data_IF_557349724020
#
_entry.id   IF_557349724020
#
_cell.length_a   1.000
_cell.length_b   1.000
_cell.length_c   1.000
_cell.angle_alpha   90.00
_cell.angle_beta   90.00
_cell.angle_gamma   90.00
#
_symmetry.space_group_name_H-M   'P 1'
#
loop_
_entity.id
_entity.type
_entity.pdbx_description
1 polymer ?
#
# COMPACT_ATOMS: atom_id res chain seq x y z
N UNK A 1 8.90 23.68 4.03
CA UNK A 1 8.26 23.30 2.75
C UNK A 1 9.58 22.41 2.55
N UNK A 2 9.10 21.23 1.91
CA UNK A 2 10.55 20.21 1.50
C UNK A 2 10.86 20.41 0.11
N UNK A 3 12.17 20.62 -0.39
CA UNK A 3 12.63 20.66 -1.65
C UNK A 3 12.99 19.61 -1.96
N UNK A 4 13.41 18.41 -1.72
CA UNK A 4 14.32 17.15 -2.02
C UNK A 4 14.04 16.20 -1.40
N UNK A 5 14.03 15.02 -1.73
CA UNK A 5 14.66 13.51 -0.97
C UNK A 5 16.05 13.23 -1.28
N UNK A 6 16.40 12.50 -0.26
CA UNK A 6 17.42 11.47 -0.62
C UNK A 6 17.49 10.42 0.50
N UNK A 7 17.88 9.01 -0.12
CA UNK A 7 18.12 8.20 0.77
C UNK A 7 19.06 8.08 1.63
N UNK A 8 18.83 7.23 3.26
CA UNK A 8 20.15 7.13 3.98
C UNK A 8 20.94 5.81 3.76
N UNK A 9 22.09 6.88 3.28
CA UNK A 9 23.52 5.99 2.89
C UNK A 9 23.60 4.67 4.37
N UNK A 10 23.08 4.57 5.46
CA UNK A 10 23.37 3.98 6.20
C UNK A 10 22.20 2.76 6.42
N UNK A 11 21.26 3.36 5.88
CA UNK A 11 20.30 2.05 5.72
C UNK A 11 20.47 0.72 5.17
N UNK A 12 20.38 -0.50 5.75
CA UNK A 12 21.00 -2.10 5.23
C UNK A 12 20.32 -2.25 4.19
N UNK A 13 19.05 -1.94 4.02
CA UNK A 13 18.43 -2.45 2.95
C UNK A 13 18.81 -1.76 1.49
N UNK A 14 18.28 -0.66 1.81
CA UNK A 14 18.70 -0.07 -0.12
C UNK A 14 20.06 0.90 0.32
N UNK A 15 20.84 0.80 1.50
CA UNK A 15 21.79 1.49 1.01
C UNK A 15 21.89 3.20 0.58
N UNK A 16 21.10 4.01 0.69
CA UNK A 16 20.53 5.54 -0.10
C UNK A 16 19.91 5.16 -1.24
N UNK A 17 19.40 4.38 -1.52
CA UNK A 17 19.10 4.17 -3.00
C UNK A 17 17.69 4.17 -3.02
N UNK A 18 17.06 5.17 -3.53
CA UNK A 18 15.41 5.18 -3.37
C UNK A 18 14.89 4.78 -4.95
N UNK A 19 13.80 3.99 -5.65
CA UNK A 19 13.05 3.92 -6.48
C UNK A 19 12.29 5.42 -6.95
N UNK A 20 12.05 5.41 -8.36
CA UNK A 20 11.70 6.52 -8.81
C UNK A 20 10.74 7.60 -8.07
N UNK A 21 9.25 6.46 -7.36
CA UNK A 21 8.26 7.01 -6.62
C UNK A 21 8.34 7.64 -5.19
N UNK A 22 9.92 6.90 -4.42
CA UNK A 22 10.41 7.79 -3.11
C UNK A 22 11.30 9.05 -3.62
N UNK A 23 11.66 9.10 -4.84
CA UNK A 23 12.55 10.32 -5.38
C UNK A 23 11.53 11.43 -5.97
N UNK A 24 10.38 11.22 -6.03
CA UNK A 24 9.30 11.89 -6.42
C UNK A 24 8.36 12.19 -5.60
N UNK A 25 8.05 11.81 -4.11
CA UNK A 25 7.19 11.88 -3.25
C UNK A 25 7.08 13.31 -2.59
N UNK A 26 8.16 14.10 -2.60
CA UNK A 26 8.13 15.28 -2.22
C UNK A 26 7.22 16.16 -3.40
N UNK A 27 6.65 16.22 -4.56
CA UNK A 27 5.90 16.35 -5.78
C UNK A 27 4.85 16.58 -4.70
N UNK A 28 4.13 15.42 -4.33
CA UNK A 28 3.14 14.88 -3.81
C UNK A 28 2.59 16.49 -2.71
N UNK A 29 3.37 16.42 -1.70
CA UNK A 29 2.86 16.78 -0.41
C UNK A 29 2.93 18.92 -1.31
N UNK A 30 3.36 18.73 -2.45
CA UNK A 30 3.65 20.19 -2.21
C UNK A 30 2.29 20.57 -3.74
N UNK A 31 2.31 19.93 -4.08
CA UNK A 31 1.47 19.56 -5.87
C UNK A 31 -0.03 20.86 -5.57
N UNK A 32 -0.03 21.80 -6.81
CA UNK A 32 -1.14 23.03 -6.16
C UNK A 32 -2.86 22.15 -6.35
N UNK A 33 -2.70 20.90 -7.06
CA UNK A 33 -3.82 20.50 -7.20
C UNK A 33 -4.37 19.21 -5.85
N UNK A 34 -3.02 18.84 -4.89
CA UNK A 34 -3.64 18.50 -3.82
C UNK A 34 -5.06 19.09 -3.06
N UNK A 35 -5.34 17.57 -3.00
CA UNK A 35 -6.76 18.25 -1.88
C UNK A 35 -6.64 18.47 -0.56
N UNK A 36 -6.84 19.50 -0.12
CA UNK A 36 -6.60 20.12 1.18
C UNK A 36 -8.03 20.36 2.30
N UNK A 37 -8.96 20.09 1.61
CA UNK A 37 -10.55 19.99 2.26
C UNK A 37 -11.15 19.17 2.02
N UNK A 38 -12.35 18.46 2.18
CA UNK A 38 -13.35 17.81 1.93
C UNK A 38 -14.20 18.09 0.69
N UNK A 39 -14.39 17.67 0.34
CA UNK A 39 -15.51 17.54 -1.34
C UNK A 39 -16.64 16.80 -1.32
N UNK A 40 -17.89 17.26 -1.06
CA UNK A 40 -19.30 16.26 -1.30
C UNK A 40 -19.94 17.23 -2.13
N UNK A 41 -20.80 16.05 -3.19
CA UNK A 41 -21.50 16.43 -4.52
C UNK A 41 -22.52 16.68 -3.73
N UNK A 42 -23.36 17.72 -4.64
CA UNK A 42 -24.29 18.17 -4.19
C UNK A 42 -25.31 17.77 -5.25
N UNK A 43 -26.84 17.87 -5.58
CA UNK A 43 -27.51 17.47 -6.31
C UNK A 43 -27.52 17.47 -8.07
N UNK A 44 -26.75 18.55 -8.24
CA UNK A 44 -25.88 18.44 -9.74
C UNK A 44 -25.10 17.89 -10.17
N UNK A 45 -24.27 17.16 -9.12
CA UNK A 45 -23.42 16.38 -8.80
C UNK A 45 -21.96 17.09 -9.12
N UNK A 46 -21.67 18.13 -8.90
CA UNK A 46 -20.94 19.10 -9.14
C UNK A 46 -20.05 19.26 -7.21
N UNK A 47 -18.45 19.01 -7.48
CA UNK A 47 -17.84 18.66 -6.20
C UNK A 47 -17.77 20.22 -4.93
N UNK A 48 -19.10 20.32 -4.17
CA UNK A 48 -18.54 21.40 -3.25
C UNK A 48 -17.83 21.30 -2.19
N UNK A 49 -16.63 21.97 -1.49
CA UNK A 49 -15.63 22.22 -0.47
C UNK A 49 -16.88 22.63 0.56
N UNK A 50 -16.53 21.74 1.79
CA UNK A 50 -17.09 21.56 2.76
C UNK A 50 -16.35 21.75 4.11
N UNK A 51 -16.80 21.67 5.41
CA UNK A 51 -15.94 21.65 6.67
C UNK A 51 -15.74 19.84 6.92
N UNK A 52 -14.73 19.45 7.69
CA UNK A 52 -14.54 18.64 8.33
C UNK A 52 -15.99 17.86 9.13
N UNK A 53 -16.23 18.83 9.86
CA UNK A 53 -17.29 18.19 10.67
C UNK A 53 -18.40 17.72 9.89
N UNK A 54 -18.84 18.89 8.65
CA UNK A 54 -19.65 18.29 7.99
C UNK A 54 -19.83 17.35 7.13
N UNK A 55 -18.70 17.16 6.66
CA UNK A 55 -18.11 15.55 5.96
C UNK A 55 -18.24 14.52 6.71
N UNK A 56 -17.86 14.30 8.09
CA UNK A 56 -18.07 13.46 8.90
C UNK A 56 -19.20 13.30 9.35
N UNK A 57 -20.27 14.37 9.69
CA UNK A 57 -21.57 14.25 10.28
C UNK A 57 -22.43 13.15 9.25
N UNK A 58 -22.30 14.61 7.57
CA UNK A 58 -23.09 13.53 6.40
C UNK A 58 -22.63 11.97 6.24
N UNK A 59 -21.28 11.50 6.54
CA UNK A 59 -20.65 10.25 6.31
C UNK A 59 -21.41 9.46 7.37
N UNK A 60 -21.49 9.97 8.52
CA UNK A 60 -21.85 9.27 10.18
C UNK A 60 -23.37 8.80 9.84
N UNK A 61 -24.01 9.57 9.04
CA UNK A 61 -25.87 9.63 8.96
C UNK A 61 -26.04 8.67 7.85
N UNK A 62 -25.30 8.83 7.05
CA UNK A 62 -25.28 8.33 5.56
C UNK A 62 -25.14 6.63 6.29
N UNK A 63 -24.24 6.09 6.76
CA UNK A 63 -23.93 5.14 7.06
C UNK A 63 -25.25 4.11 8.16
N UNK A 64 -24.89 5.09 9.37
CA UNK A 64 -26.24 4.70 10.19
C UNK A 64 -27.41 4.82 9.73
N UNK A 65 -27.85 5.32 8.42
CA UNK A 65 -29.16 4.99 7.55
C UNK A 65 -29.48 3.85 7.25
N UNK A 66 -28.37 3.33 6.14
CA UNK A 66 -27.70 2.01 5.38
C UNK A 66 -27.90 0.73 6.39
N UNK A 67 -27.56 1.30 7.66
CA UNK A 67 -27.22 0.28 8.80
C UNK A 67 -28.72 0.08 9.13
N UNK A 68 -29.41 0.61 9.56
CA UNK A 68 -30.84 0.68 9.84
C UNK A 68 -31.82 0.61 8.71
N UNK A 69 -31.25 0.61 7.64
CA UNK A 69 -32.63 0.33 6.78
C UNK A 69 -32.23 -1.07 6.21
N UNK A 70 -30.42 -1.73 6.07
CA UNK A 70 -30.13 -3.08 5.27
C UNK A 70 -29.44 -3.80 6.11
N UNK A 71 -29.73 -3.57 7.52
CA UNK A 71 -28.68 -4.52 8.22
C UNK A 71 -27.01 -3.99 8.48
N UNK A 72 -26.00 -4.37 8.89
CA UNK A 72 -25.21 -3.93 9.21
C UNK A 72 -24.09 -4.69 7.67
N UNK A 73 -24.91 -6.28 7.22
CA UNK A 73 -24.20 -6.63 6.16
C UNK A 73 -23.78 -5.78 4.95
N UNK A 74 -24.78 -4.84 4.73
CA UNK A 74 -24.84 -3.87 3.94
C UNK A 74 -23.03 -2.98 3.82
N UNK A 75 -22.80 -2.68 4.59
CA UNK A 75 -21.43 -2.04 4.73
C UNK A 75 -20.49 -3.22 4.81
N UNK A 76 -19.13 -2.13 3.77
CA UNK A 76 -18.04 -3.16 3.96
C UNK A 76 -17.04 -1.62 3.59
N UNK A 77 -15.31 -2.38 3.95
CA UNK A 77 -14.43 -1.54 3.93
C UNK A 77 -13.48 -2.33 3.01
N UNK A 78 -13.22 -1.99 1.81
CA UNK A 78 -11.49 -1.87 1.41
C UNK A 78 -10.56 -0.95 1.88
N UNK A 79 -9.36 -1.49 2.24
CA UNK A 79 -8.18 -1.10 2.88
C UNK A 79 -7.40 -0.84 1.91
N UNK A 80 -6.16 -0.44 1.99
CA UNK A 80 -5.11 -0.36 0.90
C UNK A 80 -3.89 -1.06 2.56
N UNK A 81 -2.82 -1.73 1.96
CA UNK A 81 -1.69 -2.69 2.69
C UNK A 81 -0.90 -1.40 3.14
N UNK A 82 -0.68 -0.17 2.80
CA UNK A 82 -0.06 1.43 3.10
C UNK A 82 -0.57 2.05 4.44
N UNK A 83 -1.44 1.66 5.01
CA UNK A 83 -1.85 2.22 6.13
C UNK A 83 -0.77 1.96 7.48
N UNK A 84 -0.58 2.95 8.25
CA UNK A 84 0.29 2.48 9.49
C UNK A 84 -0.76 2.09 10.78
N UNK A 85 0.16 1.30 11.50
CA UNK A 85 -0.17 -0.07 12.50
C UNK A 85 -1.68 0.77 13.44
N UNK A 86 -1.51 1.78 13.57
CA UNK A 86 -2.59 2.56 14.24
C UNK A 86 -4.04 3.03 13.65
N UNK A 87 -3.88 3.01 12.39
CA UNK A 87 -5.02 3.47 11.41
C UNK A 87 -5.60 1.61 10.51
N UNK A 88 -4.92 0.88 10.77
CA UNK A 88 -5.05 -0.42 11.01
C UNK A 88 -6.46 -0.70 12.20
N UNK A 89 -5.63 -0.91 13.37
CA UNK A 89 -6.32 -1.06 14.68
C UNK A 89 -7.42 -0.20 14.59
N UNK A 90 -7.64 1.11 14.38
CA UNK A 90 -8.69 2.04 14.72
C UNK A 90 -9.70 1.80 13.14
N UNK A 91 -9.09 1.41 12.07
CA UNK A 91 -10.29 0.61 11.36
C UNK A 91 -10.96 -0.30 11.30
N UNK A 92 -10.08 -1.29 12.35
CA UNK A 92 -10.78 -2.46 12.50
C UNK A 92 -11.34 -2.86 13.64
N UNK A 93 -11.15 -1.56 14.90
CA UNK A 93 -12.60 -1.33 15.61
C UNK A 93 -13.62 -0.65 14.79
N UNK A 94 -13.72 0.59 14.32
CA UNK A 94 -14.59 1.10 13.37
C UNK A 94 -15.28 -0.23 12.71
N UNK A 95 -14.78 -1.18 11.94
CA UNK A 95 -15.77 -1.71 11.33
C UNK A 95 -16.34 -3.13 12.28
N UNK A 96 -15.65 -3.30 13.31
CA UNK A 96 -16.74 -4.46 14.08
C UNK A 96 -17.37 -4.00 14.95
N UNK A 97 -17.39 -3.02 15.70
CA UNK A 97 -17.56 -2.31 16.83
C UNK A 97 -18.48 -1.09 16.20
N UNK A 98 -18.33 -0.29 15.60
CA UNK A 98 -18.95 -0.06 15.12
C UNK A 98 -19.98 0.30 14.08
N UNK A 99 -19.63 -0.43 13.04
CA UNK A 99 -20.63 -1.19 11.84
C UNK A 99 -21.21 -2.49 12.01
N UNK A 100 -20.48 -3.14 13.20
CA UNK A 100 -20.80 -4.56 13.33
C UNK A 100 -21.18 -4.93 12.30
N UNK A 101 -20.10 -5.53 11.29
CA UNK A 101 -19.77 -6.37 9.86
C UNK A 101 -18.64 -6.92 9.75
N UNK A 102 -18.03 -7.74 9.26
CA UNK A 102 -17.03 -8.10 9.19
C UNK A 102 -16.53 -7.98 7.67
N UNK A 103 -17.63 -7.55 6.58
CA UNK A 103 -17.00 -7.13 5.46
C UNK A 103 -15.71 -6.14 5.82
N UNK A 104 -14.80 -6.74 5.78
CA UNK A 104 -13.48 -6.32 6.03
C UNK A 104 -12.16 -6.68 4.75
N UNK A 105 -11.65 -6.14 3.74
CA UNK A 105 -10.94 -6.57 3.00
C UNK A 105 -9.68 -5.56 2.70
N UNK A 106 -8.53 -6.07 2.28
CA UNK A 106 -7.24 -5.51 1.71
C UNK A 106 -7.07 -5.25 0.31
N UNK A 107 -6.61 -4.68 -0.02
CA UNK A 107 -6.53 -4.43 -1.73
C UNK A 107 -5.08 -5.85 -1.97
N UNK A 108 -4.33 -5.95 -0.46
CA UNK A 108 -3.51 -7.51 -0.79
C UNK A 108 -4.36 -8.64 -1.45
N UNK A 109 -5.05 -9.04 -0.94
CA UNK A 109 -6.21 -9.72 -1.44
C UNK A 109 -6.11 -9.95 -2.92
N UNK A 110 -6.17 -9.01 -3.82
CA UNK A 110 -6.21 -8.86 -5.05
C UNK A 110 -4.82 -8.67 -5.69
N UNK A 111 -4.00 -8.00 -5.16
CA UNK A 111 -2.61 -7.79 -5.45
C UNK A 111 -1.24 -9.09 -5.30
N UNK A 112 -1.47 -9.65 -4.24
CA UNK A 112 -1.20 -10.82 -3.51
C UNK A 112 -1.63 -12.22 -3.60
N UNK A 113 -2.52 -12.52 -3.84
CA UNK A 113 -3.01 -13.59 -3.52
C UNK A 113 -2.82 -15.09 -3.48
N UNK A 114 -1.84 -15.28 -5.40
CA UNK A 114 -1.46 -16.49 -6.10
C UNK A 114 0.05 -16.12 -5.00
N UNK A 115 0.85 -15.41 -5.24
CA UNK A 115 2.21 -15.23 -4.69
C UNK A 115 1.92 -15.66 -3.10
N UNK A 116 1.03 -15.46 -2.23
CA UNK A 116 0.92 -15.73 -1.07
C UNK A 116 0.51 -17.95 -0.98
N UNK A 117 -0.40 -17.92 -1.69
CA UNK A 117 -0.79 -19.43 -1.67
C UNK A 117 0.41 -20.33 -2.29
N UNK A 118 1.22 -19.54 -3.35
CA UNK A 118 2.24 -19.91 -4.08
C UNK A 118 3.50 -20.17 -2.19
N UNK A 119 3.76 -19.31 -1.90
CA UNK A 119 4.56 -19.32 -0.94
C UNK A 119 4.29 -20.31 0.37
N UNK A 120 3.06 -20.22 0.65
CA UNK A 120 2.89 -21.34 1.63
C UNK A 120 2.82 -22.76 1.51
N UNK A 121 2.55 -23.01 0.23
CA UNK A 121 2.36 -24.41 -0.38
C UNK A 121 3.77 -24.44 -0.51
N UNK A 122 4.93 -24.20 -1.07
CA UNK A 122 6.33 -24.74 -1.19
C UNK A 122 6.83 -24.07 -0.25
N UNK A 123 6.77 -23.21 1.07
CA UNK A 123 7.45 -22.89 2.25
C UNK A 123 7.10 -22.99 3.33
N UNK A 124 5.59 -23.12 3.38
CA UNK A 124 5.12 -23.31 4.81
C UNK A 124 4.84 -22.11 5.61
N UNK A 125 5.23 -21.13 4.65
CA UNK A 125 5.07 -19.08 5.27
C UNK A 125 4.59 -18.33 4.10
N UNK A 126 4.07 -17.26 4.58
CA UNK A 126 3.58 -16.36 3.66
C UNK A 126 4.66 -15.39 3.97
N UNK A 127 5.74 -15.71 2.80
CA UNK A 127 6.51 -14.62 2.24
C UNK A 127 8.41 -15.64 1.38
N UNK A 128 9.11 -14.54 0.78
CA UNK A 128 10.15 -15.10 0.64
C UNK A 128 11.17 -16.03 1.29
N UNK A 129 11.70 -17.19 1.15
CA UNK A 129 12.42 -17.19 2.59
C UNK A 129 13.71 -16.45 2.35
N UNK A 130 14.14 -16.17 0.93
CA UNK A 130 15.22 -15.80 1.36
C UNK A 130 15.77 -14.06 1.96
N UNK A 131 16.77 -13.48 1.44
CA UNK A 131 17.08 -12.38 1.97
C UNK A 131 17.92 -11.63 0.75
N UNK A 132 18.23 -10.08 1.09
CA UNK A 132 18.95 -9.37 -0.08
C UNK A 132 20.30 -9.63 -0.28
N UNK A 133 21.07 -10.39 0.68
CA UNK A 133 22.37 -10.91 0.56
C UNK A 133 22.69 -12.09 -0.05
N UNK A 134 21.40 -12.64 -0.25
CA UNK A 134 21.22 -14.06 -1.13
C UNK A 134 21.89 -13.61 -2.39
N UNK A 135 20.83 -12.61 -3.18
CA UNK A 135 21.45 -12.28 -4.10
C UNK A 135 22.71 -11.45 -4.71
N UNK A 136 23.81 -11.06 -3.37
CA UNK A 136 25.12 -10.86 -4.14
C UNK A 136 25.87 -11.68 -3.64
N UNK A 137 25.64 -12.92 -3.21
CA UNK A 137 26.19 -13.82 -3.07
C UNK A 137 25.79 -15.07 -3.78
N UNK A 138 24.94 -15.52 -4.36
CA UNK A 138 24.26 -16.71 -5.38
C UNK A 138 25.58 -16.83 -6.51
N UNK A 139 25.56 -17.65 -6.76
CA UNK A 139 26.64 -17.95 -8.19
C UNK A 139 25.50 -18.14 -9.43
N UNK A 140 24.14 -18.71 -9.16
CA UNK A 140 22.79 -18.67 -10.59
C UNK A 140 21.58 -18.34 -9.99
N UNK A 141 21.28 -17.19 -10.58
CA UNK A 141 19.82 -16.43 -10.59
C UNK A 141 19.38 -16.51 -11.58
N UNK A 142 17.57 -17.41 -11.74
CA UNK A 142 16.72 -17.37 -12.55
C UNK A 142 15.57 -16.68 -11.93
N UNK A 143 14.99 -15.48 -13.02
CA UNK A 143 13.94 -14.64 -13.25
C UNK A 143 13.34 -15.14 -14.26
N UNK A 144 12.17 -15.64 -13.52
CA UNK A 144 10.82 -15.84 -14.33
C UNK A 144 10.18 -15.04 -14.54
N UNK A 145 9.54 -14.45 -15.39
CA UNK A 145 8.05 -13.32 -15.87
C UNK A 145 8.34 -12.35 -15.20
N UNK A 146 9.58 -11.80 -14.49
CA UNK A 146 9.89 -10.50 -13.32
C UNK A 146 10.68 -9.33 -14.11
N UNK A 147 10.13 -8.25 -14.27
CA UNK A 147 10.85 -7.05 -14.57
C UNK A 147 11.37 -6.34 -13.18
N UNK A 148 12.45 -6.86 -12.19
CA UNK A 148 12.81 -6.58 -11.54
C UNK A 148 12.97 -5.22 -11.35
N UNK A 149 13.67 -4.43 -12.41
CA UNK A 149 14.04 -3.19 -12.56
C UNK A 149 13.33 -2.05 -12.20
N UNK A 150 12.19 -2.25 -13.05
CA UNK A 150 10.58 -1.42 -12.91
C UNK A 150 9.98 -1.45 -11.61
N UNK A 151 9.66 -2.59 -11.34
CA UNK A 151 8.82 -3.31 -10.42
C UNK A 151 9.63 -3.58 -8.79
N UNK A 152 10.66 -3.66 -8.49
CA UNK A 152 11.64 -3.68 -7.00
C UNK A 152 13.35 -3.48 -7.47
N UNK A 153 13.54 -2.19 -8.17
CA UNK A 153 14.93 -1.46 -8.17
C UNK A 153 15.42 -1.53 -7.01
N UNK A 154 15.51 -1.70 -5.98
CA UNK A 154 16.52 -1.87 -5.30
C UNK A 154 16.86 -2.97 -5.15
N UNK A 155 15.86 -4.13 -5.39
CA UNK A 155 16.33 -5.91 -5.47
C UNK A 155 17.32 -5.99 -6.89
N UNK A 156 17.15 -5.28 -7.70
CA UNK A 156 17.75 -5.04 -9.07
C UNK A 156 19.06 -4.36 -8.79
N UNK A 157 19.44 -2.80 -8.09
CA UNK A 157 20.67 -3.21 -7.49
C UNK A 157 21.25 -4.11 -6.70
N UNK A 158 20.82 -4.74 -5.82
CA UNK A 158 21.69 -5.70 -5.22
C UNK A 158 21.90 -6.92 -5.74
N UNK A 159 21.62 -7.39 -6.65
CA UNK A 159 21.60 -8.39 -8.09
C UNK A 159 22.79 -7.74 -8.78
N UNK A 160 22.84 -6.16 -9.31
CA UNK A 160 23.91 -5.74 -10.06
C UNK A 160 25.13 -5.76 -9.26
N UNK A 161 25.37 -5.93 -7.62
CA UNK A 161 26.40 -5.85 -7.14
C UNK A 161 27.43 -6.79 -7.20
N UNK A 162 26.42 -8.36 -7.69
CA UNK A 162 27.07 -9.56 -7.96
C UNK A 162 27.72 -9.71 -9.39
N UNK A 163 28.49 -9.41 -9.55
CA UNK A 163 29.35 -9.45 -10.43
C UNK A 163 29.83 -10.70 -11.30
N UNK A 164 29.68 -11.72 -10.26
CA UNK A 164 30.10 -13.79 -10.43
C UNK A 164 28.70 -14.23 -10.89
N UNK A 165 27.72 -13.66 -11.02
CA UNK A 165 26.70 -14.68 -11.07
C UNK A 165 26.54 -14.92 -12.32
N UNK A 166 26.14 -16.13 -12.71
CA UNK A 166 25.16 -16.77 -13.78
C UNK A 166 23.92 -15.97 -13.58
N UNK A 167 23.04 -15.25 -14.92
CA UNK A 167 21.87 -14.67 -14.62
C UNK A 167 21.33 -15.27 -16.14
N UNK A 168 20.05 -15.84 -15.54
CA UNK A 168 18.99 -16.58 -16.50
C UNK A 168 17.78 -15.74 -16.44
N UNK A 169 17.02 -14.91 -17.79
CA UNK A 169 15.90 -14.28 -18.06
C UNK A 169 15.08 -15.00 -18.87
#
# INVERSE_FOLDING_TARGET
KPVSVRGDANHPVNEGRLCPKGLAEHYAITASNRAKWPLLKDRKGKFQRVTWDFAVKTLVEKFRLIQKQCGPEALGVISTGQLVTEEFYTLGKLIQLGFGTKNYDGNTTLCMASAVAGYKRSFGSDGPPGNYEDLEKSDFILLIGANIADNHPILCYRLEKNQKRTLVV
#
